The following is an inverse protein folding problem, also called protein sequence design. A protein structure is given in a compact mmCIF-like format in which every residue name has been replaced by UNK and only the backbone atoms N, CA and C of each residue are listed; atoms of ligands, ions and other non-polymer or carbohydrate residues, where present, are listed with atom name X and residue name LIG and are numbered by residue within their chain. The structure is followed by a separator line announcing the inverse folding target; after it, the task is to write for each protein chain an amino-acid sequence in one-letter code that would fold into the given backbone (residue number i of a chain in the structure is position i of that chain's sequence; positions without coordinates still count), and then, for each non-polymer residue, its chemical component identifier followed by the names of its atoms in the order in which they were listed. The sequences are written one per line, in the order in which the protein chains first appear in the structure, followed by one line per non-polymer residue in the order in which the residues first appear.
data_IF_698114377636
#
_entry.id   IF_698114377636
#
_cell.length_a   1.000
_cell.length_b   1.000
_cell.length_c   1.000
_cell.angle_alpha   90.00
_cell.angle_beta   90.00
_cell.angle_gamma   90.00
#
_symmetry.space_group_name_H-M   'P 1'
#
loop_
_entity.id
_entity.type
_entity.pdbx_description
1 polymer ?
#
# COMPACT_ATOMS: atom_id res chain seq x y z
N UNK A 1 -3.92 12.53 -13.22
CA UNK A 1 -3.77 11.24 -13.00
C UNK A 1 -2.46 11.22 -13.25
N UNK A 2 -1.44 11.05 -14.25
CA UNK A 2 -0.38 10.57 -14.62
C UNK A 2 0.77 11.21 -13.31
N UNK A 3 0.69 12.18 -12.66
CA UNK A 3 1.66 13.03 -11.57
C UNK A 3 1.53 12.10 -10.54
N UNK A 4 0.12 11.55 -9.96
CA UNK A 4 -0.20 11.04 -8.78
C UNK A 4 0.33 9.35 -8.97
N UNK A 5 -0.35 9.09 -10.22
CA UNK A 5 0.14 7.47 -10.27
C UNK A 5 1.39 7.31 -10.59
N UNK A 6 2.15 8.25 -10.83
CA UNK A 6 4.12 8.19 -10.74
C UNK A 6 4.80 8.24 -9.39
N UNK A 7 3.79 8.90 -8.37
CA UNK A 7 4.35 9.38 -7.23
C UNK A 7 3.57 7.87 -6.40
N UNK A 8 3.13 7.11 -6.74
CA UNK A 8 2.51 5.85 -5.77
C UNK A 8 3.26 4.91 -6.46
N UNK A 9 3.81 5.13 -7.99
CA UNK A 9 4.50 3.87 -8.53
C UNK A 9 5.98 4.22 -7.51
N UNK A 10 6.70 5.54 -7.68
CA UNK A 10 8.26 5.52 -6.91
C UNK A 10 7.70 5.14 -5.39
N UNK A 11 6.81 5.76 -4.68
CA UNK A 11 6.53 5.18 -3.62
C UNK A 11 6.26 3.89 -2.92
N UNK A 12 5.78 3.53 -3.84
CA UNK A 12 5.65 1.53 -4.07
C UNK A 12 7.23 0.49 -3.89
N UNK A 13 7.61 1.15 -4.98
CA UNK A 13 8.92 0.70 -5.48
C UNK A 13 9.84 0.99 -4.81
N UNK A 14 10.24 1.87 -4.36
CA UNK A 14 11.50 2.04 -3.29
C UNK A 14 11.19 2.00 -1.71
N UNK A 15 9.95 1.81 -1.22
CA UNK A 15 9.26 1.47 0.00
C UNK A 15 9.68 -0.29 -0.24
N UNK A 16 9.16 -0.96 -1.49
CA UNK A 16 9.28 -2.54 -1.46
C UNK A 16 10.88 -3.10 -1.52
N UNK A 17 11.78 -2.07 -2.21
CA UNK A 17 13.40 -1.89 -2.16
C UNK A 17 14.10 -2.27 -0.93
N UNK A 18 13.31 -0.96 -0.03
CA UNK A 18 13.71 -0.10 1.49
C UNK A 18 13.50 -1.39 2.36
N UNK A 19 12.23 -2.29 2.65
CA UNK A 19 12.14 -3.23 3.21
C UNK A 19 12.92 -4.31 3.22
N UNK A 20 13.48 -4.74 1.69
CA UNK A 20 14.03 -6.27 2.29
C UNK A 20 15.58 -5.50 2.10
N UNK A 21 15.99 -4.47 1.69
CA UNK A 21 17.13 -4.30 2.22
C UNK A 21 17.80 -4.03 3.43
N UNK A 22 16.25 -3.35 4.26
CA UNK A 22 16.57 -3.78 5.60
C UNK A 22 16.10 -5.07 6.30
N UNK A 23 15.48 -6.07 5.91
CA UNK A 23 15.25 -7.68 6.45
C UNK A 23 17.34 -8.27 5.70
N UNK A 24 17.89 -8.03 4.65
CA UNK A 24 19.04 -8.20 4.50
C UNK A 24 20.01 -7.53 5.57
N UNK A 25 20.04 -6.19 5.76
CA UNK A 25 20.97 -5.58 6.59
C UNK A 25 21.05 -6.39 7.88
N UNK A 26 19.56 -6.71 8.46
CA UNK A 26 19.29 -7.50 9.66
C UNK A 26 19.95 -8.80 9.79
N UNK A 27 19.51 -9.53 9.18
CA UNK A 27 20.09 -10.80 9.25
C UNK A 27 21.13 -10.71 9.09
N UNK A 28 21.87 -10.32 8.25
CA UNK A 28 23.59 -9.76 8.29
C UNK A 28 24.34 -9.45 9.21
N UNK A 29 24.12 -8.62 10.00
CA UNK A 29 24.42 -8.25 11.15
C UNK A 29 24.45 -9.18 11.99
N UNK A 30 22.89 -10.03 12.32
CA UNK A 30 22.58 -11.21 13.44
C UNK A 30 23.46 -11.87 12.87
N UNK A 31 23.20 -12.39 11.97
CA UNK A 31 24.59 -13.54 11.32
C UNK A 31 25.98 -13.22 11.85
N UNK A 32 26.85 -11.76 11.92
CA UNK A 32 27.87 -11.58 12.22
C UNK A 32 28.28 -11.63 13.55
N UNK A 33 26.96 -11.54 14.20
CA UNK A 33 27.05 -11.20 15.89
C UNK A 33 27.44 -12.61 16.49
N UNK A 34 25.89 -13.53 15.48
CA UNK A 34 26.19 -14.98 16.28
C UNK A 34 27.69 -15.71 15.90
N UNK A 35 28.24 -15.40 14.18
CA UNK A 35 29.42 -15.82 14.44
C UNK A 35 30.56 -15.05 15.44
N UNK A 36 30.50 -13.73 15.85
CA UNK A 36 31.49 -13.34 16.22
C UNK A 36 31.37 -14.11 18.11
N UNK A 37 29.96 -14.19 18.59
CA UNK A 37 29.83 -14.92 19.88
C UNK A 37 30.59 -16.66 19.42
N UNK A 38 30.25 -17.26 18.77
CA UNK A 38 30.61 -18.98 18.49
C UNK A 38 32.62 -18.71 18.07
N UNK A 39 32.82 -17.79 17.83
CA UNK A 39 34.74 -17.51 17.68
C UNK A 39 35.63 -17.43 19.04
N UNK A 40 34.49 -16.33 19.99
CA UNK A 40 34.74 -16.01 21.38
C UNK A 40 34.96 -17.26 22.04
N UNK A 41 33.95 -17.83 22.21
CA UNK A 41 33.22 -19.14 23.14
C UNK A 41 34.56 -20.01 22.42
N UNK A 42 34.97 -20.09 21.36
CA UNK A 42 35.31 -21.13 20.77
C UNK A 42 37.26 -21.38 21.42
N UNK A 43 37.47 -20.05 21.48
CA UNK A 43 38.91 -19.67 21.77
C UNK A 43 38.94 -19.65 22.99
N UNK A 44 38.04 -19.49 24.39
CA UNK A 44 37.59 -19.84 25.62
C UNK A 44 37.55 -21.03 25.79
N UNK A 45 36.70 -21.77 25.11
CA UNK A 45 37.05 -22.98 25.39
C UNK A 45 38.39 -23.90 25.26
N UNK A 46 39.02 -23.41 24.34
CA UNK A 46 40.32 -24.10 23.45
C UNK A 46 41.32 -23.18 25.14
N UNK A 47 41.07 -22.41 25.36
CA UNK A 47 41.88 -21.73 26.32
C UNK A 47 41.68 -22.83 27.78
N UNK A 48 40.39 -23.02 28.30
CA UNK A 48 40.35 -23.80 29.05
C UNK A 48 40.40 -25.57 28.96
N UNK A 49 40.99 -25.93 27.89
CA UNK A 49 41.71 -27.02 27.98
C UNK A 49 43.49 -27.33 27.83
N UNK A 50 43.53 -26.19 27.91
CA UNK A 50 45.00 -25.48 28.00
C UNK A 50 45.65 -26.52 28.81
N UNK A 51 46.87 -27.48 28.36
CA UNK A 51 47.69 -28.11 29.30
C UNK A 51 48.21 -27.14 30.39
N UNK A 52 48.81 -25.67 29.95
CA UNK A 52 49.76 -25.06 30.67
C UNK A 52 48.79 -24.23 31.81
N UNK A 53 47.65 -23.91 31.49
CA UNK A 53 46.37 -23.58 32.33
C UNK A 53 46.38 -24.87 33.46
N UNK A 54 45.95 -26.02 32.98
CA UNK A 54 45.71 -27.15 33.98
C UNK A 54 46.74 -26.90 34.82
N UNK A 55 47.71 -27.00 34.65
CA UNK A 55 49.24 -27.33 35.82
C UNK A 55 49.26 -25.97 36.33
N UNK A 56 48.65 -25.00 36.08
CA UNK A 56 48.84 -23.58 36.81
C UNK A 56 48.03 -23.53 38.07
N UNK A 57 46.49 -24.40 37.69
CA UNK A 57 45.64 -24.36 38.50
C UNK A 57 45.63 -25.74 39.42
N UNK A 58 46.43 -26.84 39.37
CA UNK A 58 46.66 -27.91 40.10
C UNK A 58 47.49 -27.79 40.66
N UNK A 59 48.75 -26.98 40.91
CA UNK A 59 49.90 -27.05 42.00
C UNK A 59 49.28 -26.25 43.12
N UNK A 60 49.56 -26.87 43.96
CA UNK A 60 49.21 -26.00 45.54
C UNK A 60 50.23 -25.32 45.99
N UNK A 61 50.21 -23.89 45.63
CA UNK A 61 50.74 -22.84 46.31
C UNK A 61 50.08 -21.82 47.20
N UNK A 62 50.83 -21.24 47.88
CA UNK A 62 49.90 -20.38 48.82
C UNK A 62 49.67 -19.15 47.90
N UNK A 63 50.03 -18.69 47.11
CA UNK A 63 49.46 -17.08 46.29
C UNK A 63 48.62 -17.94 45.23
N UNK A 64 47.31 -16.18 46.34
CA UNK A 64 45.64 -16.74 45.65
C UNK A 64 46.02 -15.75 44.26
N UNK A 65 46.79 -14.84 43.84
CA UNK A 65 47.00 -14.23 42.91
C UNK A 65 47.80 -14.73 41.93
N UNK A 66 47.99 -15.23 41.27
CA UNK A 66 49.24 -15.43 40.24
C UNK A 66 49.13 -13.79 38.89
N UNK A 67 49.75 -12.99 39.07
CA UNK A 67 49.93 -11.64 38.21
C UNK A 67 51.25 -12.28 37.05
N UNK A 68 50.74 -11.69 35.74
CA UNK A 68 51.06 -12.02 34.65
C UNK A 68 52.78 -10.70 34.93
N UNK A 69 53.93 -11.17 35.16
CA UNK A 69 55.12 -10.94 35.40
C UNK A 69 55.07 -10.84 33.83
N UNK A 70 56.11 -9.99 33.37
CA UNK A 70 56.47 -9.05 32.07
C UNK A 70 56.87 -10.01 31.07
N UNK A 71 57.40 -11.79 31.60
CA UNK A 71 58.54 -12.01 31.28
C UNK A 71 58.27 -13.49 30.88
N UNK A 72 57.58 -14.04 30.86
CA UNK A 72 56.83 -15.45 30.82
C UNK A 72 55.43 -15.98 29.78
N UNK A 73 55.20 -16.09 29.26
CA UNK A 73 53.98 -16.91 27.64
C UNK A 73 53.49 -15.45 27.03
N UNK A 74 53.41 -15.78 26.39
CA UNK A 74 52.39 -14.90 25.25
C UNK A 74 51.47 -15.70 24.73
N UNK A 75 51.01 -16.87 25.46
CA UNK A 75 49.96 -17.71 25.20
C UNK A 75 48.47 -17.22 25.82
N UNK A 76 48.41 -16.29 26.81
CA UNK A 76 47.40 -15.94 27.81
C UNK A 76 46.83 -14.44 27.56
N UNK A 77 47.85 -14.00 26.60
CA UNK A 77 47.15 -12.31 26.71
C UNK A 77 46.01 -12.06 26.53
N UNK A 78 44.95 -11.35 27.39
CA UNK A 78 43.91 -10.93 27.36
C UNK A 78 42.91 -11.46 27.84
N UNK A 79 43.02 -12.63 29.02
CA UNK A 79 42.22 -13.87 29.72
C UNK A 79 42.89 -13.25 30.98
N UNK A 80 41.46 -13.27 31.56
CA UNK A 80 41.73 -13.59 33.05
C UNK A 80 40.68 -14.75 34.06
N UNK A 81 41.67 -15.23 34.86
CA UNK A 81 40.59 -17.02 35.00
C UNK A 81 40.55 -17.07 36.60
N UNK A 82 39.47 -17.73 37.24
CA UNK A 82 39.37 -18.05 38.68
C UNK A 82 38.93 -18.95 38.38
N UNK A 83 39.56 -19.82 39.57
CA UNK A 83 39.08 -20.93 40.20
C UNK A 83 38.40 -20.52 41.61
N UNK A 84 36.85 -21.13 41.63
CA UNK A 84 35.94 -20.41 42.49
C UNK A 84 36.13 -21.52 43.59
N UNK A 85 35.27 -21.66 44.03
CA UNK A 85 34.65 -22.64 45.68
C UNK A 85 33.15 -22.73 45.06
N UNK A 86 32.24 -23.04 45.96
CA UNK A 86 31.12 -23.60 45.57
C UNK A 86 30.06 -22.45 46.66
N UNK A 87 30.64 -21.59 47.06
CA UNK A 87 30.15 -19.96 47.01
C UNK A 87 30.45 -19.17 46.42
N UNK A 88 31.25 -19.36 45.30
CA UNK A 88 31.30 -17.86 44.79
C UNK A 88 32.68 -17.19 45.10
N UNK A 89 33.51 -17.78 45.92
CA UNK A 89 34.54 -16.97 46.16
C UNK A 89 35.70 -17.72 45.53
N UNK A 90 36.86 -16.56 45.23
CA UNK A 90 37.94 -16.80 44.42
C UNK A 90 38.94 -17.50 45.37
N UNK A 91 39.64 -18.81 45.00
CA UNK A 91 41.04 -20.00 45.77
C UNK A 91 41.70 -19.35 45.05
N UNK A 92 41.83 -19.31 43.87
CA UNK A 92 42.89 -18.87 42.72
C UNK A 92 43.02 -18.52 41.76
N UNK A 93 43.21 -17.20 41.05
CA UNK A 93 43.21 -16.52 40.03
C UNK A 93 44.63 -16.53 39.46
N UNK A 94 44.48 -16.55 37.70
CA UNK A 94 45.52 -15.64 37.28
C UNK A 94 44.89 -14.59 36.31
N UNK A 95 45.33 -13.37 36.81
CA UNK A 95 45.15 -12.52 35.83
C UNK A 95 46.40 -11.66 35.16
N UNK A 96 45.48 -11.00 34.30
CA UNK A 96 46.30 -10.60 33.13
C UNK A 96 46.06 -8.64 33.55
N UNK A 97 46.61 -7.84 34.48
CA UNK A 97 46.60 -6.77 35.03
C UNK A 97 46.07 -5.72 34.05
N UNK A 98 46.70 -5.77 33.02
CA UNK A 98 46.50 -4.71 31.96
C UNK A 98 45.14 -4.62 31.65
N UNK A 99 44.05 -5.16 32.34
CA UNK A 99 42.92 -5.64 32.17
C UNK A 99 41.93 -5.53 33.29
N UNK A 100 41.91 -6.09 34.04
CA UNK A 100 41.50 -6.00 35.28
C UNK A 100 42.69 -6.04 36.11
N UNK A 101 42.00 -4.42 37.34
CA UNK A 101 42.89 -3.63 37.76
C UNK A 101 43.43 -4.34 39.22
N UNK A 102 42.27 -5.05 39.42
CA UNK A 102 42.56 -5.83 40.84
C UNK A 102 41.80 -6.88 41.02
N UNK A 103 42.20 -7.10 42.51
CA UNK A 103 41.56 -8.80 42.76
C UNK A 103 40.13 -8.21 43.17
N UNK A 104 39.66 -7.30 43.35
CA UNK A 104 38.26 -6.91 43.91
C UNK A 104 37.04 -6.96 42.68
N UNK A 105 37.90 -6.25 41.79
CA UNK A 105 37.47 -5.95 40.21
C UNK A 105 37.47 -7.49 39.45
N UNK A 106 38.24 -8.03 39.79
CA UNK A 106 37.92 -9.79 39.32
C UNK A 106 36.75 -10.53 40.29
N UNK A 107 36.89 -10.55 41.57
CA UNK A 107 35.51 -10.64 42.53
C UNK A 107 34.18 -10.00 42.10
N UNK A 108 34.73 -9.02 41.32
CA UNK A 108 32.80 -8.22 41.22
C UNK A 108 32.38 -8.72 39.48
N UNK A 109 33.58 -9.30 38.76
CA UNK A 109 32.83 -9.69 37.64
C UNK A 109 32.58 -11.08 38.22
N UNK A 110 33.06 -11.68 38.88
CA UNK A 110 32.64 -13.74 38.99
C UNK A 110 31.71 -13.44 39.62
N UNK A 111 31.02 -12.77 40.61
CA UNK A 111 29.80 -12.53 41.01
C UNK A 111 28.93 -12.12 40.43
N UNK A 112 29.04 -11.34 39.17
CA UNK A 112 28.47 -10.72 37.88
C UNK A 112 28.28 -11.96 37.21
N UNK A 113 29.12 -12.81 37.07
CA UNK A 113 29.05 -14.15 36.13
C UNK A 113 27.75 -14.65 36.35
N UNK A 114 28.44 -15.22 37.80
CA UNK A 114 27.35 -16.25 39.04
C UNK A 114 25.86 -15.75 38.65
N UNK A 115 25.13 -14.19 38.92
CA UNK A 115 23.84 -14.42 39.23
C UNK A 115 23.13 -14.14 37.60
N UNK A 116 24.21 -14.32 36.78
CA UNK A 116 23.38 -14.30 35.20
C UNK A 116 22.94 -15.87 35.23
N UNK A 117 23.20 -16.52 35.82
CA UNK A 117 23.13 -18.24 36.14
C UNK A 117 22.80 -18.66 34.49
N UNK A 118 23.79 -18.39 33.59
CA UNK A 118 24.43 -18.71 32.49
C UNK A 118 25.68 -19.31 32.63
N UNK A 119 26.09 -20.43 31.67
CA UNK A 119 27.45 -20.80 31.56
C UNK A 119 28.23 -20.03 30.37
N UNK A 120 27.79 -18.93 29.60
CA UNK A 120 28.81 -18.38 29.16
C UNK A 120 27.79 -16.41 29.14
N UNK A 121 28.53 -15.49 28.29
CA UNK A 121 27.83 -14.21 28.37
C UNK A 121 28.70 -13.21 28.36
N UNK A 122 28.38 -11.67 28.18
CA UNK A 122 29.22 -10.78 28.20
C UNK A 122 28.73 -9.76 29.12
N UNK A 123 29.47 -9.06 30.16
CA UNK A 123 29.95 -8.78 31.06
C UNK A 123 30.99 -7.25 30.68
N UNK A 124 29.90 -6.26 30.24
CA UNK A 124 30.37 -5.18 29.58
C UNK A 124 30.99 -5.60 28.37
N UNK A 125 32.55 -5.16 28.17
CA UNK A 125 33.65 -6.15 27.21
C UNK A 125 33.81 -7.00 27.15
N UNK A 126 33.34 -7.66 28.79
CA UNK A 126 34.17 -9.16 28.78
C UNK A 126 32.88 -10.56 28.16
N UNK A 127 33.33 -11.48 27.44
CA UNK A 127 32.44 -12.36 27.61
C UNK A 127 33.75 -13.26 28.98
N UNK A 128 32.73 -14.21 29.11
CA UNK A 128 33.09 -15.55 30.32
C UNK A 128 32.07 -16.24 29.86
N UNK A 129 32.77 -17.53 30.42
CA UNK A 129 32.52 -18.98 29.94
C UNK A 129 33.07 -19.52 31.70
N UNK A 130 31.56 -20.31 31.83
CA UNK A 130 31.81 -21.50 33.26
C UNK A 130 32.59 -22.57 32.87
N UNK A 131 33.59 -23.56 33.60
CA UNK A 131 33.93 -24.78 32.88
C UNK A 131 33.92 -25.54 33.83
N UNK A 132 33.66 -26.68 34.29
CA UNK A 132 33.95 -27.52 35.17
C UNK A 132 35.15 -28.32 34.46
N UNK A 133 36.21 -28.55 35.18
CA UNK A 133 37.37 -28.74 34.94
C UNK A 133 38.04 -29.89 36.38
N UNK A 134 39.02 -30.97 35.56
CA UNK A 134 39.98 -31.63 36.82
C UNK A 134 40.38 -31.18 37.90
N UNK A 135 40.65 -29.58 37.48
CA UNK A 135 41.22 -28.74 38.40
C UNK A 135 40.07 -28.12 39.70
N UNK A 136 38.79 -27.89 39.73
CA UNK A 136 37.45 -27.58 39.85
C UNK A 136 36.61 -26.30 38.42
N UNK A 137 36.19 -26.26 39.26
CA UNK A 137 35.13 -24.60 39.02
C UNK A 137 36.09 -23.38 38.29
N UNK A 138 36.39 -23.22 37.12
CA UNK A 138 36.68 -22.22 36.52
C UNK A 138 35.65 -20.81 36.15
N UNK A 139 36.30 -20.08 35.80
CA UNK A 139 35.32 -18.79 35.24
C UNK A 139 36.57 -18.17 34.51
N UNK A 140 36.41 -18.14 33.14
CA UNK A 140 37.32 -17.50 32.13
C UNK A 140 36.63 -16.12 31.85
N UNK A 141 37.32 -15.18 31.80
CA UNK A 141 37.00 -13.81 31.11
C UNK A 141 38.27 -13.48 30.01
N UNK A 142 37.41 -13.22 28.62
CA UNK A 142 37.80 -12.42 27.58
C UNK A 142 37.77 -11.42 27.64
N UNK A 143 38.61 -10.38 27.06
CA UNK A 143 38.14 -9.37 26.88
C UNK A 143 38.42 -9.09 25.40
N UNK A 144 36.70 -8.50 25.22
CA UNK A 144 36.37 -8.91 23.61
C UNK A 144 36.31 -7.28 23.06
N UNK A 145 36.49 -6.17 23.95
CA UNK A 145 36.51 -4.96 23.21
C UNK A 145 37.12 -4.86 21.90
N UNK A 146 38.22 -4.99 21.38
CA UNK A 146 38.30 -4.71 19.86
C UNK A 146 37.73 -5.65 18.98
N UNK A 147 36.55 -7.12 19.26
CA UNK A 147 35.93 -7.04 18.49
C UNK A 147 34.32 -6.82 18.47
N UNK A 148 34.20 -6.25 19.56
CA UNK A 148 32.96 -5.91 20.02
C UNK A 148 32.62 -4.25 18.85
N UNK A 149 33.85 -3.62 19.21
CA UNK A 149 34.61 -2.55 18.41
C UNK A 149 34.48 -2.39 16.98
N UNK A 150 34.89 -3.26 16.43
CA UNK A 150 35.04 -3.95 14.97
C UNK A 150 33.10 -4.32 14.56
N UNK A 151 32.41 -5.24 15.61
CA UNK A 151 30.91 -5.41 15.35
C UNK A 151 30.72 -3.91 15.27
N UNK A 152 30.48 -2.86 16.17
CA UNK A 152 29.79 -1.84 16.07
C UNK A 152 30.54 -0.87 14.43
N UNK A 153 31.41 -1.34 14.11
CA UNK A 153 31.58 -0.61 13.23
C UNK A 153 31.51 -0.97 11.72
N UNK A 154 31.24 -2.48 12.11
CA UNK A 154 30.41 -2.85 10.63
C UNK A 154 28.88 -3.29 10.56
N UNK A 155 28.12 -2.88 11.48
CA UNK A 155 26.75 -2.20 12.04
C UNK A 155 26.78 -1.07 11.33
N UNK A 156 27.25 0.03 11.52
CA UNK A 156 27.79 1.39 10.80
C UNK A 156 27.72 1.47 9.40
N UNK A 157 29.40 0.88 9.40
CA UNK A 157 29.19 0.70 7.76
C UNK A 157 28.36 -0.46 7.06
N UNK A 158 27.41 -1.44 7.49
CA UNK A 158 26.24 -1.90 6.95
C UNK A 158 25.28 -0.87 6.87
N UNK A 159 24.87 0.16 7.82
CA UNK A 159 23.42 0.93 7.81
C UNK A 159 23.94 2.05 6.76
N UNK A 160 25.08 2.44 7.01
CA UNK A 160 25.53 3.99 5.70
C UNK A 160 25.47 3.34 4.22
N UNK A 161 25.96 2.26 3.93
CA UNK A 161 25.72 1.24 2.80
C UNK A 161 24.08 1.33 2.43
N UNK A 162 23.60 1.09 3.36
CA UNK A 162 21.89 0.22 3.11
C UNK A 162 21.38 2.11 2.74
N UNK A 163 21.75 3.17 3.18
CA UNK A 163 20.87 4.15 2.75
C UNK A 163 21.49 4.67 1.33
N UNK A 164 22.77 4.74 1.20
CA UNK A 164 23.08 4.76 0.25
C UNK A 164 22.62 4.45 -1.39
N UNK A 165 22.46 2.99 -0.78
CA UNK A 165 21.76 2.23 -2.14
C UNK A 165 20.24 2.34 -2.10
N UNK A 166 19.42 2.23 -0.91
CA UNK A 166 18.39 2.79 -1.50
C UNK A 166 18.13 4.28 -1.55
N UNK A 167 19.40 5.64 -1.74
CA UNK A 167 19.09 7.05 -2.43
C UNK A 167 19.51 6.39 -3.76
N UNK A 168 20.01 5.66 -3.92
CA UNK A 168 20.74 5.16 -5.97
C UNK A 168 20.11 4.60 -6.44
N UNK A 169 19.13 3.57 -5.55
CA UNK A 169 17.35 3.04 -5.82
C UNK A 169 16.77 4.49 -6.37
N UNK A 170 16.55 4.94 -5.42
CA UNK A 170 15.58 6.08 -5.53
C UNK A 170 15.42 7.07 -7.16
N UNK A 171 17.33 7.23 -6.92
CA UNK A 171 17.47 8.02 -8.17
C UNK A 171 17.29 7.30 -9.42
N UNK A 172 17.31 6.35 -9.73
CA UNK A 172 17.38 5.56 -10.77
C UNK A 172 16.00 5.18 -11.05
N UNK A 173 14.99 4.89 -9.95
CA UNK A 173 12.94 5.21 -9.86
C UNK A 173 12.73 5.83 -11.00
N UNK A 174 13.36 7.49 -9.96
CA UNK A 174 12.88 8.50 -10.79
C UNK A 174 13.27 8.49 -12.41
N UNK A 175 14.19 8.10 -12.63
CA UNK A 175 15.09 8.75 -13.54
C UNK A 175 13.96 7.79 -14.93
N UNK A 176 13.87 6.13 -14.31
CA UNK A 176 13.35 5.23 -15.24
C UNK A 176 11.81 5.66 -15.23
N UNK A 177 11.24 6.09 -14.36
CA UNK A 177 9.78 6.47 -13.71
C UNK A 177 9.22 7.45 -15.14
N UNK A 178 9.65 8.07 -15.58
CA UNK A 178 9.64 9.04 -16.42
C UNK A 178 9.33 8.58 -17.99
N UNK A 179 10.40 7.41 -18.06
CA UNK A 179 10.48 6.79 -19.77
C UNK A 179 9.57 5.23 -19.72
N UNK A 180 9.13 4.82 -18.70
CA UNK A 180 8.13 3.59 -18.01
C UNK A 180 6.54 4.22 -18.53
N UNK A 181 6.67 5.75 -18.21
CA UNK A 181 5.41 6.04 -17.78
C UNK A 181 4.63 6.91 -19.04
N UNK A 182 5.48 7.69 -19.81
CA UNK A 182 5.29 8.30 -20.96
C UNK A 182 4.70 7.64 -21.96
N UNK A 183 4.93 6.21 -22.65
CA UNK A 183 4.40 5.99 -23.67
C UNK A 183 3.01 5.34 -23.11
N UNK A 184 2.69 5.05 -21.63
CA UNK A 184 0.95 5.10 -21.37
C UNK A 184 0.47 6.02 -21.18
N UNK A 185 0.83 7.09 -21.38
CA UNK A 185 0.45 8.37 -21.11
C UNK A 185 -0.15 8.65 -22.77
N UNK A 186 1.00 8.71 -23.56
CA UNK A 186 0.85 8.63 -25.14
C UNK A 186 -0.55 7.98 -25.78
N UNK A 187 -0.50 6.48 -25.25
CA UNK A 187 -1.28 5.61 -25.48
C UNK A 187 -2.47 6.13 -25.13
N UNK A 188 -3.08 6.57 -24.01
CA UNK A 188 -4.45 7.26 -23.54
C UNK A 188 -4.80 8.10 -23.95
N UNK A 189 -4.05 9.36 -24.48
CA UNK A 189 -3.90 10.54 -25.22
C UNK A 189 -4.60 10.10 -26.39
N UNK A 190 -4.01 9.24 -27.26
CA UNK A 190 -4.23 8.95 -28.67
C UNK A 190 -5.63 8.26 -28.37
N UNK A 191 -5.83 7.23 -27.64
CA UNK A 191 -7.30 6.37 -27.58
C UNK A 191 -8.38 7.63 -27.33
N UNK A 192 -8.33 9.12 -26.88
CA UNK A 192 -9.24 9.77 -26.20
C UNK A 192 -9.62 10.67 -27.13
N UNK A 193 -8.26 10.89 -28.87
CA UNK A 193 -8.40 11.74 -29.62
C UNK A 193 -9.20 10.68 -30.75
N UNK A 194 -8.61 9.36 -30.66
CA UNK A 194 -9.52 8.59 -31.82
C UNK A 194 -10.64 8.62 -31.21
N UNK A 195 -11.75 8.08 -30.15
CA UNK A 195 -12.91 8.47 -29.58
C UNK A 195 -13.34 9.83 -30.27
N UNK A 196 -12.72 10.67 -30.55
CA UNK A 196 -13.12 12.18 -30.22
C UNK A 196 -13.63 12.52 -31.90
N UNK A 197 -12.49 12.39 -32.54
CA UNK A 197 -12.25 12.43 -34.12
C UNK A 197 -13.46 10.79 -34.63
N UNK A 198 -13.09 9.83 -34.58
CA UNK A 198 -14.41 8.91 -34.78
C UNK A 198 -15.76 9.58 -34.79
N UNK A 199 -16.44 10.15 -33.39
CA UNK A 199 -17.35 10.09 -33.43
C UNK A 199 -17.75 11.69 -34.15
N UNK A 200 -17.16 12.32 -34.59
CA UNK A 200 -17.52 13.25 -35.46
C UNK A 200 -17.36 12.76 -37.53
N UNK A 201 -16.69 11.46 -37.42
CA UNK A 201 -16.59 11.16 -38.52
C UNK A 201 -17.54 10.23 -38.81
N UNK A 202 -18.49 9.82 -37.73
CA UNK A 202 -19.36 8.98 -37.59
C UNK A 202 -20.97 9.79 -37.99
N UNK A 203 -21.33 11.04 -37.05
CA UNK A 203 -22.17 11.70 -36.96
C UNK A 203 -22.71 12.09 -38.62
N UNK A 204 -21.94 13.12 -39.36
CA UNK A 204 -22.07 13.13 -40.67
C UNK A 204 -22.93 11.74 -41.59
N UNK A 205 -22.24 10.83 -41.44
CA UNK A 205 -23.10 9.70 -42.32
C UNK A 205 -24.35 9.17 -41.74
N UNK A 206 -24.03 9.38 -40.58
CA UNK A 206 -25.76 8.91 -39.56
C UNK A 206 -26.65 9.88 -40.15
N UNK A 207 -26.59 11.39 -40.12
CA UNK A 207 -27.14 12.51 -40.62
C UNK A 207 -27.75 11.79 -42.10
N UNK A 208 -26.47 11.90 -42.91
CA UNK A 208 -27.25 11.64 -44.06
C UNK A 208 -28.14 10.62 -44.57
N UNK A 209 -27.63 9.10 -43.40
CA UNK A 209 -28.81 8.00 -43.57
C UNK A 209 -29.72 8.40 -42.98
N UNK A 210 -30.23 9.31 -41.43
CA UNK A 210 -31.53 10.05 -41.47
C UNK A 210 -32.02 10.67 -42.59
N UNK A 211 -31.54 11.55 -43.17
CA UNK A 211 -31.97 12.51 -44.38
C UNK A 211 -32.44 12.45 -45.49
N UNK A 212 -31.75 10.95 -46.05
CA UNK A 212 -32.12 9.80 -46.96
C UNK A 212 -33.79 9.06 -46.78
N UNK A 213 -34.07 8.60 -45.02
CA UNK A 213 -35.08 7.98 -44.82
C UNK A 213 -36.14 9.15 -44.66
N UNK A 214 -35.62 10.57 -44.36
CA UNK A 214 -36.65 11.78 -44.47
C UNK A 214 -37.00 11.73 -46.07
N UNK A 215 -36.33 11.54 -47.12
CA UNK A 215 -36.94 11.56 -48.36
C UNK A 215 -37.78 10.67 -48.83
N UNK A 216 -37.29 9.05 -48.65
CA UNK A 216 -38.29 8.36 -48.76
C UNK A 216 -39.32 8.15 -48.04
N UNK A 217 -39.72 8.67 -47.14
CA UNK A 217 -40.83 8.80 -46.14
C UNK A 217 -42.31 9.89 -47.20
N UNK A 218 -41.32 11.22 -47.32
CA UNK A 218 -41.94 12.01 -48.52
C UNK A 218 -42.64 11.62 -49.82
N UNK A 219 -41.30 10.60 -50.11
CA UNK A 219 -42.15 9.71 -51.65
C UNK A 219 -42.81 9.12 -51.34
N UNK A 220 -43.11 8.16 -50.74
CA UNK A 220 -43.50 6.64 -50.50
C UNK A 220 -44.28 6.78 -49.46
N UNK A 221 -44.64 7.48 -48.28
CA UNK A 221 -45.57 7.99 -46.89
C UNK A 221 -45.02 6.62 -45.90
N UNK A 222 -45.06 6.89 -45.20
CA UNK A 222 -44.90 6.53 -43.40
C UNK A 222 -44.41 4.86 -43.89
N UNK A 223 -43.59 4.14 -43.31
CA UNK A 223 -42.98 2.96 -43.55
C UNK A 223 -42.84 2.17 -42.33
N UNK A 224 -42.82 1.05 -41.85
CA UNK A 224 -42.37 0.18 -41.00
C UNK A 224 -40.42 0.00 -41.26
N UNK A 225 -40.14 0.18 -42.08
CA UNK A 225 -38.68 0.09 -42.88
C UNK A 225 -37.95 1.75 -42.61
N UNK A 226 -38.60 2.40 -42.55
CA UNK A 226 -37.94 4.00 -42.94
C UNK A 226 -38.20 4.03 -40.93
N UNK A 227 -39.41 3.90 -40.26
CA UNK A 227 -39.13 4.45 -39.03
C UNK A 227 -38.07 3.16 -38.39
N UNK A 228 -37.67 1.98 -38.82
CA UNK A 228 -36.46 1.58 -38.07
C UNK A 228 -35.49 1.90 -38.55
N UNK A 229 -35.19 2.16 -39.62
CA UNK A 229 -34.03 3.33 -40.15
C UNK A 229 -34.11 4.61 -39.36
N UNK A 230 -34.65 5.03 -38.78
CA UNK A 230 -34.86 6.20 -37.99
C UNK A 230 -34.62 5.91 -36.65
N UNK A 231 -35.11 5.06 -35.92
CA UNK A 231 -34.48 4.35 -34.72
C UNK A 231 -33.29 3.82 -34.58
N UNK A 232 -32.62 3.47 -35.70
CA UNK A 232 -31.00 3.23 -35.50
C UNK A 232 -30.34 3.68 -35.64
N UNK A 233 -30.83 5.16 -36.59
CA UNK A 233 -29.67 6.69 -36.44
C UNK A 233 -29.87 7.06 -35.50
N UNK A 234 -30.81 7.06 -34.22
CA UNK A 234 -31.47 7.87 -33.51
C UNK A 234 -30.31 7.03 -32.52
N UNK A 235 -30.51 5.67 -32.35
CA UNK A 235 -29.59 5.02 -31.07
C UNK A 235 -28.85 4.61 -31.74
N UNK A 236 -27.70 4.75 -32.65
CA UNK A 236 -26.37 4.83 -33.06
C UNK A 236 -25.77 6.69 -32.74
N UNK A 237 -26.66 7.75 -33.04
CA UNK A 237 -26.45 8.90 -32.88
C UNK A 237 -26.10 9.07 -31.01
N UNK A 238 -27.08 8.52 -30.23
CA UNK A 238 -27.31 8.72 -28.82
C UNK A 238 -25.73 7.94 -28.47
N UNK A 239 -25.47 6.67 -28.50
CA UNK A 239 -24.10 6.28 -28.10
C UNK A 239 -23.11 6.85 -28.71
N UNK A 240 -22.84 7.42 -29.81
CA UNK A 240 -21.73 7.92 -30.06
C UNK A 240 -21.59 9.63 -29.18
N UNK A 241 -22.59 10.00 -29.26
CA UNK A 241 -23.16 11.31 -28.10
C UNK A 241 -22.28 10.95 -26.71
N UNK A 242 -22.97 9.88 -26.41
CA UNK A 242 -22.81 9.35 -24.75
C UNK A 242 -21.06 8.89 -24.38
N UNK A 243 -19.87 8.98 -25.87
CA UNK A 243 -18.97 8.44 -25.85
C UNK A 243 -17.99 9.47 -25.90
N UNK A 244 -18.51 10.24 -26.62
CA UNK A 244 -17.95 11.63 -26.25
C UNK A 244 -17.88 12.67 -25.29
N UNK A 245 -19.17 12.38 -24.56
CA UNK A 245 -19.35 13.10 -23.12
C UNK A 245 -18.36 12.64 -22.32
N UNK A 246 -18.61 11.16 -22.07
CA UNK A 246 -17.73 10.63 -21.21
C UNK A 246 -16.06 10.70 -21.76
N UNK A 247 -16.04 10.82 -23.07
CA UNK A 247 -14.26 11.18 -23.30
C UNK A 247 -13.78 12.13 -22.54
N UNK A 248 -14.68 13.34 -22.70
CA UNK A 248 -14.08 14.49 -21.67
C UNK A 248 -14.31 15.28 -20.68
N UNK A 249 -15.67 13.89 -20.36
CA UNK A 249 -15.01 14.31 -18.84
C UNK A 249 -14.36 13.66 -18.33
N UNK A 250 -13.41 12.60 -18.58
CA UNK A 250 -12.27 11.99 -18.49
C UNK A 250 -11.31 12.76 -18.53
N UNK A 251 -10.92 13.89 -19.48
CA UNK A 251 -9.92 14.95 -19.53
C UNK A 251 -9.93 15.77 -18.48
N UNK A 252 -10.97 16.32 -17.97
CA UNK A 252 -10.96 17.46 -17.06
C UNK A 252 -10.23 16.52 -15.44
N UNK A 253 -9.26 16.83 -15.62
CA UNK A 253 -8.51 16.84 -13.92
C UNK A 253 -8.53 17.72 -12.85
N UNK A 254 -9.30 18.30 -13.20
CA UNK A 254 -9.95 19.23 -11.70
C UNK A 254 -11.57 20.03 -11.93
N UNK A 255 -12.55 19.83 -11.38
CA UNK A 255 -13.43 20.07 -11.53
C UNK A 255 -13.63 21.70 -10.83
N UNK A 256 -13.83 22.42 -11.59
CA UNK A 256 -14.23 23.93 -11.33
C UNK A 256 -15.71 23.83 -10.28
N UNK A 257 -15.43 23.61 -8.76
CA UNK A 257 -16.20 23.46 -8.03
C UNK A 257 -16.56 25.20 -7.33
N UNK A 258 -18.13 24.94 -7.77
CA UNK A 258 -18.90 26.34 -6.95
C UNK A 258 -19.48 26.15 -5.89
N UNK A 259 -20.17 26.67 -5.15
CA UNK A 259 -21.21 26.39 -4.27
C UNK A 259 -22.61 26.87 -4.86
N UNK A 260 -23.74 26.20 -5.13
CA UNK A 260 -25.17 26.22 -5.86
C UNK A 260 -25.85 25.59 -4.50
N UNK A 261 -27.19 25.31 -5.16
CA UNK A 261 -28.12 24.99 -4.67
C UNK A 261 -28.56 23.57 -4.88
N UNK A 262 -28.08 22.50 -4.14
CA UNK A 262 -28.14 21.13 -4.40
C UNK A 262 -29.59 20.74 -3.98
N UNK A 263 -30.85 21.36 -3.42
CA UNK A 263 -32.01 21.21 -3.34
C UNK A 263 -32.40 21.53 -4.66
N UNK A 264 -32.91 23.11 -4.75
CA UNK A 264 -32.93 23.87 -6.03
C UNK A 264 -32.46 22.89 -7.50
N UNK A 265 -31.37 22.34 -7.37
CA UNK A 265 -31.13 21.27 -9.01
C UNK A 265 -31.58 20.35 -8.84
N UNK A 266 -31.97 19.38 -7.77
CA UNK A 266 -32.40 18.38 -8.07
C UNK A 266 -34.26 18.75 -8.35
N UNK A 267 -34.98 19.40 -7.49
CA UNK A 267 -36.18 19.57 -7.67
C UNK A 267 -36.44 20.33 -9.03
N UNK A 268 -35.53 20.58 -9.96
CA UNK A 268 -36.04 21.24 -10.96
C UNK A 268 -35.98 20.01 -12.14
N UNK A 269 -34.89 19.29 -11.75
CA UNK A 269 -34.83 17.89 -12.33
C UNK A 269 -35.90 16.57 -12.24
N UNK A 270 -36.16 16.96 -11.01
CA UNK A 270 -37.96 16.19 -10.77
C UNK A 270 -38.83 16.54 -11.23
N UNK A 271 -38.94 17.96 -11.66
CA UNK A 271 -39.79 18.52 -12.27
C UNK A 271 -39.96 17.96 -13.83
N UNK A 272 -38.72 18.21 -14.68
CA UNK A 272 -38.88 17.74 -15.69
C UNK A 272 -38.68 16.41 -16.20
N UNK A 273 -38.48 15.55 -15.12
CA UNK A 273 -38.87 13.94 -15.31
C UNK A 273 -40.30 13.51 -15.18
N UNK A 274 -40.97 14.48 -14.02
CA UNK A 274 -42.43 14.06 -13.80
C UNK A 274 -43.28 13.64 -15.07
N UNK A 275 -42.93 14.56 -15.95
CA UNK A 275 -44.03 14.66 -17.71
C UNK A 275 -43.76 12.61 -17.79
N UNK A 276 -42.02 12.62 -18.10
CA UNK A 276 -41.98 11.73 -18.62
C UNK A 276 -41.92 10.39 -17.76
N UNK A 277 -42.16 10.43 -16.62
CA UNK A 277 -42.90 9.16 -15.28
C UNK A 277 -43.99 9.25 -15.42
N UNK A 278 -45.24 10.03 -15.88
CA UNK A 278 -46.82 9.98 -15.89
C UNK A 278 -46.83 9.77 -17.10
N UNK A 279 -45.95 9.68 -18.14
CA UNK A 279 -46.39 9.42 -20.08
C UNK A 279 -46.19 8.12 -19.42
N UNK A 280 -44.87 7.55 -18.65
CA UNK A 280 -44.70 5.62 -18.68
C UNK A 280 -45.71 5.15 -17.62
N UNK A 281 -46.95 6.22 -17.36
CA UNK A 281 -47.14 5.45 -15.74
C UNK A 281 -46.88 4.87 -14.81
N UNK A 282 -45.42 5.91 -14.55
CA UNK A 282 -44.66 5.64 -13.14
C UNK A 282 -45.15 6.88 -12.35
N UNK A 283 -44.51 7.18 -10.85
CA UNK A 283 -45.14 8.03 -10.23
C UNK A 283 -43.53 8.34 -9.40
N UNK A 284 -43.33 9.29 -9.53
CA UNK A 284 -41.84 10.07 -8.40
C UNK A 284 -42.59 10.34 -7.39
N UNK A 285 -42.18 10.06 -6.31
CA UNK A 285 -42.54 10.43 -4.50
C UNK A 285 -41.10 10.84 -4.06
N UNK A 286 -40.89 12.05 -3.45
CA UNK A 286 -40.03 12.57 -3.55
C UNK A 286 -40.13 13.22 -1.90
N UNK A 287 -38.75 13.09 -1.44
CA UNK A 287 -38.55 13.57 0.09
C UNK A 287 -37.12 14.47 0.17
N UNK A 288 -37.08 15.58 -0.03
CA UNK A 288 -36.29 16.37 -0.31
C UNK A 288 -36.00 17.37 0.99
N UNK A 289 -35.03 17.16 1.78
CA UNK A 289 -34.68 18.55 2.47
C UNK A 289 -34.60 19.71 2.11
N UNK A 290 -34.84 21.07 2.60
CA UNK A 290 -34.66 22.17 2.00
C UNK A 290 -33.08 22.87 2.22
N UNK A 291 -32.67 23.73 1.22
CA UNK A 291 -31.67 24.42 1.70
C UNK A 291 -30.63 23.67 1.92
N UNK A 292 -30.01 22.76 0.91
CA UNK A 292 -28.93 22.00 1.24
C UNK A 292 -28.01 22.54 -0.20
N UNK A 293 -27.02 23.21 0.05
CA UNK A 293 -25.83 23.36 -0.64
C UNK A 293 -24.76 22.52 -0.79
N UNK A 294 -24.72 22.41 -2.18
CA UNK A 294 -22.90 21.62 -2.11
C UNK A 294 -21.92 22.84 -3.21
N UNK A 295 -20.51 22.16 -2.87
CA UNK A 295 -19.61 22.60 -3.10
C UNK A 295 -18.93 21.76 -4.42
N UNK A 296 -19.36 21.63 -5.31
CA UNK A 296 -18.76 21.19 -6.69
C UNK A 296 -19.25 21.64 -8.25
N UNK A 297 -18.76 21.36 -8.99
CA UNK A 297 -19.22 21.66 -10.57
C UNK A 297 -20.75 21.46 -10.88
N UNK A 298 -21.56 22.45 -10.71
CA UNK A 298 -22.75 22.26 -10.52
C UNK A 298 -23.43 21.45 -12.27
N UNK A 299 -22.95 21.37 -13.27
CA UNK A 299 -23.44 20.79 -14.21
C UNK A 299 -23.36 19.33 -14.61
N UNK A 300 -21.94 18.70 -13.67
CA UNK A 300 -21.82 17.58 -14.02
C UNK A 300 -22.22 16.61 -12.44
N UNK A 301 -23.21 17.44 -11.43
CA UNK A 301 -24.25 17.16 -10.51
C UNK A 301 -25.14 17.01 -11.19
N UNK A 302 -25.84 17.76 -11.65
CA UNK A 302 -27.14 17.87 -12.33
C UNK A 302 -27.17 16.59 -13.71
N UNK A 303 -26.24 16.42 -14.22
CA UNK A 303 -25.95 15.32 -15.30
C UNK A 303 -25.67 14.36 -14.49
N UNK A 304 -25.16 14.02 -13.09
CA UNK A 304 -25.41 12.73 -12.25
C UNK A 304 -27.26 12.80 -11.74
N UNK A 305 -27.85 13.35 -11.51
CA UNK A 305 -29.24 13.40 -11.23
C UNK A 305 -30.16 12.76 -12.35
N UNK A 306 -29.61 13.50 -13.28
CA UNK A 306 -29.79 13.03 -14.66
C UNK A 306 -30.11 11.80 -15.14
N UNK A 307 -28.70 11.12 -15.08
CA UNK A 307 -28.66 9.88 -15.10
C UNK A 307 -29.18 8.51 -13.95
N UNK A 308 -29.81 9.05 -12.80
CA UNK A 308 -30.41 8.20 -11.89
C UNK A 308 -31.77 8.41 -11.77
N UNK A 309 -32.48 9.42 -12.61
CA UNK A 309 -33.77 9.55 -12.75
C UNK A 309 -34.04 8.94 -13.97
N UNK A 310 -33.40 8.82 -15.13
CA UNK A 310 -33.58 8.27 -16.46
C UNK A 310 -33.80 7.22 -16.12
N UNK A 311 -32.45 6.18 -15.52
CA UNK A 311 -32.18 4.67 -15.01
C UNK A 311 -33.62 4.40 -14.63
N UNK A 312 -34.09 5.13 -13.46
CA UNK A 312 -34.94 4.96 -12.18
C UNK A 312 -36.59 4.64 -12.87
N UNK A 313 -36.45 5.92 -13.68
CA UNK A 313 -38.30 5.75 -15.05
C UNK A 313 -37.58 4.19 -15.84
N UNK A 314 -36.73 3.95 -16.38
CA UNK A 314 -36.40 3.24 -17.58
C UNK A 314 -36.97 1.75 -17.23
N UNK A 315 -36.02 1.62 -15.82
CA UNK A 315 -35.99 0.40 -15.61
C UNK A 315 -37.00 -0.09 -14.47
N UNK A 316 -37.98 0.83 -13.58
CA UNK A 316 -39.53 1.06 -12.90
C UNK A 316 -40.53 0.12 -13.90
N UNK A 317 -41.37 -1.18 -13.40
CA UNK A 317 -42.37 -1.42 -13.83
C UNK A 317 -43.35 -0.39 -14.11
N UNK A 318 -44.44 -0.36 -15.01
CA UNK A 318 -45.60 0.29 -15.16
C UNK A 318 -46.37 0.24 -13.73
N UNK A 319 -47.08 1.34 -12.84
CA UNK A 319 -47.58 1.85 -12.17
C UNK A 319 -47.07 1.23 -10.66
N UNK A 320 -45.81 1.48 -11.06
CA UNK A 320 -44.73 1.82 -9.36
C UNK A 320 -44.26 3.33 -9.27
N UNK A 321 -43.87 3.33 -7.99
CA UNK A 321 -43.71 4.47 -8.02
C UNK A 321 -41.83 4.50 -7.21
N UNK A 322 -40.99 5.74 -7.91
CA UNK A 322 -39.68 5.95 -8.00
C UNK A 322 -39.68 6.85 -6.86
N UNK A 323 -38.80 6.43 -5.60
CA UNK A 323 -38.51 7.19 -4.65
C UNK A 323 -37.56 7.91 -4.48
N UNK A 324 -37.34 9.58 -4.56
CA UNK A 324 -36.45 9.90 -4.66
C UNK A 324 -36.20 11.07 -3.30
N UNK A 325 -34.73 10.55 -2.95
CA UNK A 325 -34.86 11.91 -1.06
C UNK A 325 -33.44 12.27 -1.73
N UNK A 326 -33.45 13.63 -0.90
CA UNK A 326 -32.14 14.19 -0.47
C UNK A 326 -32.13 14.19 0.95
N UNK A 327 -31.43 14.04 1.90
CA UNK A 327 -31.25 14.07 3.00
C UNK A 327 -29.62 14.71 3.37
N UNK A 328 -29.78 15.70 4.83
CA UNK A 328 -28.70 16.08 5.29
C UNK A 328 -28.13 15.18 6.03
N UNK A 329 -26.90 14.54 6.45
CA UNK A 329 -26.52 13.64 6.95
C UNK A 329 -24.74 14.14 7.69
N UNK A 330 -25.67 15.04 8.66
CA UNK A 330 -23.98 15.70 9.13
C UNK A 330 -23.21 16.83 8.85
N UNK A 331 -22.17 15.96 7.86
CA UNK A 331 -21.70 16.99 6.87
C UNK A 331 -21.91 16.54 5.66
N UNK A 332 -22.72 15.84 5.09
CA UNK A 332 -22.64 15.02 3.93
C UNK A 332 -24.36 15.15 3.60
N UNK A 333 -24.40 15.61 2.05
CA UNK A 333 -25.67 14.99 1.24
C UNK A 333 -26.03 13.90 1.28
N UNK A 334 -26.98 12.80 1.45
CA UNK A 334 -27.62 11.87 0.59
C UNK A 334 -28.40 12.10 -0.36
N UNK A 335 -28.04 12.30 -1.68
CA UNK A 335 -29.00 11.45 -2.52
C UNK A 335 -28.86 10.12 -3.14
N UNK A 336 -30.62 9.75 -3.02
CA UNK A 336 -31.20 8.53 -3.14
C UNK A 336 -32.21 8.19 -3.90
N UNK A 337 -31.77 7.14 -4.99
CA UNK A 337 -33.23 7.10 -5.98
C UNK A 337 -33.18 5.67 -5.73
N UNK A 338 -34.22 5.13 -5.71
CA UNK A 338 -34.52 4.28 -5.54
C UNK A 338 -36.18 3.60 -6.32
N UNK A 339 -35.75 2.39 -7.55
CA UNK A 339 -37.34 2.12 -7.87
C UNK A 339 -37.11 0.14 -7.75
N UNK A 340 -38.57 -0.16 -8.08
CA UNK A 340 -38.42 -1.38 -7.97
C UNK A 340 -38.14 -1.77 -9.48
N UNK A 341 -37.53 -3.07 -8.99
CA UNK A 341 -36.74 -4.11 -10.46
C UNK A 341 -36.44 -5.32 -10.27
N UNK A 342 -36.92 -6.07 -11.34
CA UNK A 342 -36.67 -7.85 -11.34
C UNK A 342 -35.34 -7.46 -11.51
N UNK A 343 -34.52 -7.64 -10.46
CA UNK A 343 -32.72 -7.86 -10.57
C UNK A 343 -32.57 -9.15 -9.66
N UNK A 344 -31.62 -9.73 -10.42
CA UNK A 344 -31.16 -11.03 -9.36
C UNK A 344 -30.17 -10.65 -8.36
N UNK A 345 -30.22 -11.17 -6.94
CA UNK A 345 -29.22 -11.10 -5.61
C UNK A 345 -28.03 -11.40 -6.24
N UNK A 346 -27.04 -10.59 -6.29
CA UNK A 346 -25.62 -10.74 -6.39
C UNK A 346 -24.86 -9.44 -6.55
N UNK A 347 -23.17 -10.05 -6.80
CA UNK A 347 -22.71 -8.84 -6.59
C UNK A 347 -22.78 -8.03 -8.55
N UNK A 348 -23.44 -6.86 -7.88
CA UNK A 348 -24.00 -5.95 -8.97
C UNK A 348 -22.61 -4.52 -9.11
N UNK A 349 -21.38 -4.89 -9.14
CA UNK A 349 -20.57 -4.04 -9.08
C UNK A 349 -19.87 -4.17 -10.89
N UNK A 350 -20.49 -5.03 -11.38
CA UNK A 350 -20.58 -5.04 -12.94
C UNK A 350 -21.03 -3.85 -13.96
N UNK A 351 -22.39 -3.74 -12.81
CA UNK A 351 -23.33 -2.56 -13.32
C UNK A 351 -22.37 -1.29 -13.73
N UNK A 352 -21.32 -0.65 -13.44
CA UNK A 352 -20.55 -0.02 -13.63
C UNK A 352 -19.57 0.67 -14.50
N UNK A 353 -19.45 -1.00 -14.67
CA UNK A 353 -18.18 -1.19 -16.13
C UNK A 353 -19.11 -0.51 -17.13
N UNK A 354 -18.62 -0.23 -18.22
CA UNK A 354 -18.72 0.46 -19.37
C UNK A 354 -19.38 -1.05 -20.45
N UNK A 355 -20.61 -0.32 -21.09
CA UNK A 355 -21.44 -1.42 -21.67
C UNK A 355 -21.70 -2.89 -20.95
N UNK A 356 -21.99 -2.74 -20.02
CA UNK A 356 -22.43 -3.81 -19.24
C UNK A 356 -23.88 -3.60 -19.17
N UNK A 357 -24.30 -4.49 -19.26
CA UNK A 357 -26.23 -4.63 -18.98
C UNK A 357 -26.10 -5.87 -18.10
N UNK A 358 -27.06 -6.09 -17.10
CA UNK A 358 -27.62 -6.84 -16.39
C UNK A 358 -28.56 -7.88 -17.17
N UNK A 359 -29.06 -7.78 -18.47
CA UNK A 359 -29.81 -9.06 -19.45
C UNK A 359 -28.83 -8.26 -20.62
N UNK A 360 -28.46 -9.10 -21.70
CA UNK A 360 -28.26 -9.14 -22.67
C UNK A 360 -29.69 -9.64 -23.61
N UNK A 361 -30.54 -10.38 -23.19
CA UNK A 361 -31.18 -11.77 -23.48
C UNK A 361 -32.89 -11.66 -23.67
N UNK A 362 -33.22 -10.35 -23.01
CA UNK A 362 -34.74 -10.20 -22.82
C UNK A 362 -35.56 -9.24 -23.07
N UNK A 363 -34.94 -8.05 -23.14
CA UNK A 363 -35.82 -6.82 -23.66
C UNK A 363 -34.80 -5.77 -24.62
N UNK A 364 -34.56 -5.88 -26.09
CA UNK A 364 -34.56 -4.95 -26.83
C UNK A 364 -35.05 -3.62 -27.22
N UNK A 365 -36.29 -3.67 -26.24
CA UNK A 365 -37.41 -2.70 -26.12
C UNK A 365 -36.86 -1.94 -24.69
N UNK A 366 -36.12 -2.11 -24.19
CA UNK A 366 -35.27 -0.92 -23.16
C UNK A 366 -34.34 -0.86 -24.02
N UNK A 367 -34.01 0.92 -24.41
CA UNK A 367 -33.48 1.68 -25.05
C UNK A 367 -32.04 1.79 -24.12
N UNK A 368 -31.04 1.52 -24.15
CA UNK A 368 -29.55 1.60 -23.21
C UNK A 368 -28.31 1.53 -23.60
N UNK A 369 -27.45 2.23 -23.57
CA UNK A 369 -25.97 1.37 -24.09
C UNK A 369 -25.04 1.13 -22.76
N UNK A 370 -25.41 0.70 -21.43
CA UNK A 370 -25.07 0.78 -20.21
C UNK A 370 -23.17 1.87 -19.94
N UNK A 371 -23.54 2.51 -20.54
CA UNK A 371 -22.49 4.07 -20.31
C UNK A 371 -23.25 4.69 -19.13
N UNK A 372 -24.36 5.16 -18.72
CA UNK A 372 -25.18 5.87 -17.72
C UNK A 372 -24.47 5.57 -16.31
N UNK A 373 -24.54 4.48 -15.73
CA UNK A 373 -23.77 3.90 -14.27
C UNK A 373 -22.14 4.42 -14.67
N UNK A 374 -21.25 4.35 -15.35
CA UNK A 374 -20.30 4.37 -15.20
C UNK A 374 -19.82 5.88 -15.28
N UNK A 375 -20.65 6.66 -16.14
CA UNK A 375 -20.57 7.70 -16.31
C UNK A 375 -21.05 8.73 -15.00
N UNK A 376 -22.11 7.56 -14.13
CA UNK A 376 -22.43 8.40 -12.49
C UNK A 376 -21.04 8.27 -12.06
N UNK A 377 -20.42 6.59 -11.75
CA UNK A 377 -19.42 6.93 -11.18
C UNK A 377 -18.11 7.67 -11.37
N UNK A 378 -17.83 7.64 -12.69
CA UNK A 378 -16.95 8.96 -12.76
C UNK A 378 -17.16 10.25 -11.87
N UNK A 379 -18.56 10.64 -12.40
CA UNK A 379 -18.51 12.17 -11.51
C UNK A 379 -18.36 12.15 -10.02
N UNK A 380 -19.38 10.76 -9.36
CA UNK A 380 -19.18 10.85 -8.19
C UNK A 380 -17.29 10.57 -7.61
N UNK A 381 -16.65 10.11 -8.15
CA UNK A 381 -15.17 9.79 -7.94
C UNK A 381 -14.40 11.26 -8.20
N UNK A 382 -15.01 12.19 -9.65
CA UNK A 382 -14.09 13.17 -9.27
C UNK A 382 -14.33 14.02 -8.10
N UNK A 383 -15.71 14.01 -7.74
CA UNK A 383 -15.67 14.86 -6.48
C UNK A 383 -15.67 14.01 -5.21
N UNK A 384 -14.85 13.14 -5.65
CA UNK A 384 -14.64 12.12 -4.08
C UNK A 384 -16.01 11.83 -3.23
N UNK A 385 -16.88 11.52 -3.71
CA UNK A 385 -17.97 10.88 -3.21
C UNK A 385 -18.40 9.41 -3.17
#
# INVERSE_FOLDING_TARGET
MFKSLRKKFIATAVGSVAVVIAILAIALNFINFYKLEERIDTTLLDASKSQALIKIFAEEGDDLVITKNSSSSTEYNGFSIAKIDNNGRIIKAYRDDSLIPDQDALQSKVIEALEKGKTSGFIGSYRFIKVDTSVGNLILFLNCQRELDSYESFVQNSILISIGVIISVLVLIILVSKRVIAPIQDTYIKQKQFITGASHELKTPLAIISSNADVLEMMNGDSKWTQNIHNQVDRLTSLVNSLVVFSRMEEKDTVERTRFDLTNALESRIEDFNELANFQKKNIVTDVDSNLYYFGEEASIVQLMDILLENAIKYAPEDSSISVSLKKNRKYAILKVSNKAEVKKGDLSKVFERFYRLDESRNSAIKGYGIGLSMAQLIAEKHKE
#
